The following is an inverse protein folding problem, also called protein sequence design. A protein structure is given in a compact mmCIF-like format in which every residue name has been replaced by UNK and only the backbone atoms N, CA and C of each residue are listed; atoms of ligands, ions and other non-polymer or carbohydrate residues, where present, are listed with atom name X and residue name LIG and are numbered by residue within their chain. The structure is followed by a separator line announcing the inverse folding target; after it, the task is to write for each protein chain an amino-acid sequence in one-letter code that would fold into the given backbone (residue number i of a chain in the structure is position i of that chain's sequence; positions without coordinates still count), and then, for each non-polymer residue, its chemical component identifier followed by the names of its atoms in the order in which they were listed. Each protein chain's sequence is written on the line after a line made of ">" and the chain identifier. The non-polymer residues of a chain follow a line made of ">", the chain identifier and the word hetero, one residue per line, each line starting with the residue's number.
data_IF_498755237994
#
_entry.id   IF_498755237994
#
_cell.length_a   1.000
_cell.length_b   1.000
_cell.length_c   1.000
_cell.angle_alpha   90.00
_cell.angle_beta   90.00
_cell.angle_gamma   90.00
#
_symmetry.space_group_name_H-M   'P 1'
#
loop_
_entity.id
_entity.type
_entity.pdbx_description
1 polymer ?
#
# COMPACT_ATOMS: atom_id res chain seq x y z
N UNK A 1 6.41 -21.92 -12.81
CA UNK A 1 6.21 -20.54 -12.25
C UNK A 1 7.38 -20.16 -11.46
N UNK A 2 8.05 -19.19 -11.35
CA UNK A 2 8.86 -19.05 -10.47
C UNK A 2 8.65 -17.51 -10.06
N UNK A 3 7.70 -16.98 -9.94
CA UNK A 3 6.82 -15.78 -9.49
C UNK A 3 5.59 -15.50 -8.75
N UNK A 4 5.55 -14.68 -7.40
CA UNK A 4 4.24 -14.91 -7.12
C UNK A 4 4.05 -13.12 -7.37
N UNK A 5 2.55 -12.61 -7.77
CA UNK A 5 2.16 -11.52 -8.16
C UNK A 5 1.88 -10.97 -6.87
N UNK A 6 2.36 -9.71 -6.62
CA UNK A 6 1.75 -9.19 -5.16
C UNK A 6 0.91 -7.60 -5.68
N UNK A 7 -0.34 -7.78 -5.03
CA UNK A 7 -1.04 -6.56 -5.63
C UNK A 7 -1.94 -5.82 -4.62
N UNK A 8 -1.41 -4.99 -4.35
CA UNK A 8 -2.42 -3.94 -2.81
C UNK A 8 -2.56 -2.71 -3.78
N UNK A 9 -3.79 -2.41 -3.09
CA UNK A 9 -4.38 -1.14 -3.16
C UNK A 9 -4.35 -0.12 -1.85
N UNK A 10 -3.18 1.23 -1.82
CA UNK A 10 -3.45 1.72 -0.73
C UNK A 10 -3.88 2.85 -0.80
N UNK A 11 -4.74 3.30 0.16
CA UNK A 11 -5.41 4.72 0.07
C UNK A 11 -4.83 5.74 1.00
N UNK A 12 -4.80 7.10 0.66
CA UNK A 12 -4.83 8.02 1.36
C UNK A 12 -6.11 9.16 1.53
N UNK A 13 -5.67 9.20 2.37
CA UNK A 13 -6.68 10.89 2.58
C UNK A 13 -6.52 11.57 1.36
N UNK A 14 -7.59 12.55 1.33
CA UNK A 14 -7.68 13.75 -0.27
C UNK A 14 -7.01 14.56 0.86
N UNK A 15 -6.54 15.21 1.61
CA UNK A 15 -5.86 16.36 2.18
C UNK A 15 -4.26 16.47 1.62
N UNK A 16 -3.91 14.86 1.47
CA UNK A 16 -2.52 13.88 1.10
C UNK A 16 -2.13 14.75 -0.89
N UNK A 17 -3.47 15.13 -1.11
CA UNK A 17 -3.12 15.08 -2.28
C UNK A 17 -1.66 15.77 -3.08
N UNK A 18 -1.53 16.61 -2.37
CA UNK A 18 -0.17 17.62 -3.17
C UNK A 18 0.74 16.73 -2.65
N UNK A 19 0.66 15.78 -2.09
CA UNK A 19 2.17 14.86 -1.60
C UNK A 19 2.29 13.36 -2.32
N UNK A 20 1.43 13.13 -3.19
CA UNK A 20 1.07 11.99 -3.72
C UNK A 20 2.07 11.66 -4.93
N UNK A 21 2.63 12.61 -5.42
CA UNK A 21 3.39 12.77 -6.56
C UNK A 21 4.48 12.06 -6.10
N UNK A 22 5.34 12.85 -4.59
CA UNK A 22 6.43 12.51 -4.48
C UNK A 22 6.43 11.18 -3.24
N UNK A 23 5.26 10.75 -3.01
CA UNK A 23 4.60 9.12 -2.32
C UNK A 23 5.24 7.97 -3.20
N UNK A 24 4.49 8.60 -4.60
CA UNK A 24 4.45 7.44 -5.66
C UNK A 24 5.84 7.41 -6.49
N UNK A 25 6.70 7.98 -6.15
CA UNK A 25 7.65 8.08 -6.51
C UNK A 25 9.03 7.65 -5.76
N UNK A 26 8.49 7.55 -4.59
CA UNK A 26 9.17 7.13 -3.54
C UNK A 26 8.98 5.34 -3.36
N UNK A 27 8.27 5.48 -3.67
CA UNK A 27 7.22 3.76 -3.29
C UNK A 27 7.91 2.71 -4.71
N UNK A 28 8.12 3.46 -5.78
CA UNK A 28 8.75 2.98 -7.15
C UNK A 28 9.46 2.78 -6.70
N UNK A 29 10.24 3.46 -6.26
CA UNK A 29 12.20 3.24 -6.09
C UNK A 29 12.62 2.57 -4.84
N UNK A 30 11.69 2.57 -4.20
CA UNK A 30 11.77 1.22 -2.70
C UNK A 30 11.49 0.15 -3.08
N UNK A 31 10.54 -0.29 -4.23
CA UNK A 31 10.34 -1.31 -4.62
C UNK A 31 11.26 -1.75 -5.95
N UNK A 32 12.14 -1.04 -6.78
CA UNK A 32 13.22 -1.65 -7.79
C UNK A 32 14.26 -1.76 -6.97
N UNK A 33 14.59 -1.15 -5.75
CA UNK A 33 15.69 -1.32 -4.81
C UNK A 33 15.40 -2.83 -3.96
N UNK A 34 14.12 -3.06 -4.23
CA UNK A 34 13.89 -4.23 -2.74
C UNK A 34 14.88 -5.36 -3.98
N UNK A 35 15.21 -6.17 -3.05
CA UNK A 35 16.23 -7.26 -3.16
C UNK A 35 15.15 -8.95 -3.87
N UNK A 36 14.38 -8.84 -3.38
CA UNK A 36 12.69 -9.61 -3.41
C UNK A 36 11.85 -9.58 -4.47
N UNK A 37 12.36 -8.38 -5.09
CA UNK A 37 11.26 -7.82 -5.92
C UNK A 37 12.07 -8.06 -7.68
N UNK A 38 11.29 -8.66 -8.28
CA UNK A 38 11.54 -9.14 -9.59
C UNK A 38 11.42 -7.90 -10.81
N UNK A 39 12.39 -6.64 -10.66
CA UNK A 39 11.88 -5.89 -11.61
C UNK A 39 11.91 -5.77 -13.34
N UNK A 40 12.35 -7.43 -13.68
CA UNK A 40 12.35 -7.34 -15.03
C UNK A 40 11.14 -7.96 -15.52
N UNK A 41 9.84 -7.98 -14.31
CA UNK A 41 8.71 -8.40 -14.46
C UNK A 41 8.10 -7.01 -14.31
N UNK A 42 6.42 -7.02 -14.51
CA UNK A 42 5.67 -5.52 -14.57
C UNK A 42 5.48 -4.97 -13.02
N UNK A 43 6.22 -4.00 -13.31
CA UNK A 43 6.38 -3.33 -11.82
C UNK A 43 5.10 -1.89 -12.00
N UNK A 44 3.84 -1.70 -11.15
CA UNK A 44 3.22 -0.69 -11.49
C UNK A 44 3.17 0.04 -9.82
N UNK A 45 3.41 1.37 -10.04
CA UNK A 45 2.85 2.15 -8.86
C UNK A 45 2.25 2.89 -8.99
N UNK A 46 0.74 3.66 -9.43
CA UNK A 46 0.28 4.70 -10.04
C UNK A 46 -0.37 5.26 -9.17
N UNK A 47 -1.27 6.36 -8.89
CA UNK A 47 -2.29 6.59 -8.30
C UNK A 47 -3.42 6.66 -9.64
N UNK A 48 -4.19 5.92 -9.02
CA UNK A 48 -5.28 5.00 -10.06
C UNK A 48 -6.39 5.75 -9.94
N UNK A 49 -7.41 6.33 -8.82
CA UNK A 49 -8.52 6.72 -8.44
C UNK A 49 -8.74 7.64 -7.53
N UNK A 50 -9.66 8.39 -7.73
CA UNK A 50 -10.49 8.74 -6.41
C UNK A 50 -11.46 8.06 -5.94
N UNK A 51 -11.05 7.78 -4.26
CA UNK A 51 -12.23 6.54 -3.83
C UNK A 51 -13.65 7.35 -2.93
N UNK A 52 -14.72 6.62 -2.54
CA UNK A 52 -15.28 7.72 -1.73
C UNK A 52 -14.99 8.63 -0.58
N UNK A 53 -13.67 7.70 0.09
CA UNK A 53 -13.17 8.79 1.45
C UNK A 53 -11.61 8.64 0.91
N UNK A 54 -11.19 8.29 0.01
CA UNK A 54 -9.21 7.75 -0.18
C UNK A 54 -8.89 8.15 -2.13
N UNK A 55 -7.46 8.60 -1.92
CA UNK A 55 -7.19 8.02 -2.97
C UNK A 55 -6.59 7.01 -3.31
N UNK A 56 -6.70 6.42 -4.25
CA UNK A 56 -6.22 5.06 -4.27
C UNK A 56 -5.06 4.79 -5.13
N UNK A 57 -3.99 4.37 -4.50
CA UNK A 57 -2.80 4.14 -5.15
C UNK A 57 -2.74 2.49 -5.39
N UNK A 58 -2.37 1.91 -6.87
CA UNK A 58 -2.22 0.52 -6.88
C UNK A 58 -1.41 0.58 -7.13
N UNK A 59 -0.11 -0.79 -6.25
CA UNK A 59 0.92 -1.72 -6.49
C UNK A 59 0.65 -2.88 -6.64
N UNK A 60 1.52 -3.08 -7.84
CA UNK A 60 1.73 -4.28 -8.25
C UNK A 60 3.02 -4.67 -9.13
N UNK A 61 3.12 -5.59 -8.59
CA UNK A 61 4.72 -6.39 -8.77
C UNK A 61 4.60 -7.82 -8.40
N UNK A 62 6.51 -8.48 -9.07
CA UNK A 62 6.12 -9.48 -8.85
C UNK A 62 7.31 -10.15 -7.73
N UNK A 63 6.81 -10.91 -7.03
CA UNK A 63 8.45 -11.31 -5.91
C UNK A 63 9.16 -12.08 -6.76
N UNK A 64 10.26 -12.64 -6.33
CA UNK A 64 10.95 -13.59 -7.08
C UNK A 64 11.09 -14.53 -6.29
N UNK A 65 10.34 -14.95 -5.27
CA UNK A 65 10.00 -16.25 -4.69
C UNK A 65 8.17 -17.03 -5.07
N UNK A 66 8.28 -17.73 -5.04
CA UNK A 66 7.23 -19.11 -4.83
C UNK A 66 6.86 -19.78 -3.72
N UNK A 67 7.62 -19.54 -2.66
CA UNK A 67 7.63 -20.39 -1.64
C UNK A 67 6.50 -19.04 -0.74
N UNK A 68 5.28 -19.85 -0.40
CA UNK A 68 4.26 -19.34 0.71
C UNK A 68 4.45 -18.33 2.01
N UNK A 69 5.33 -18.64 2.68
CA UNK A 69 5.72 -17.80 3.90
C UNK A 69 6.85 -16.97 3.62
N UNK A 70 7.34 -17.10 2.59
CA UNK A 70 8.69 -16.11 2.12
C UNK A 70 7.89 -15.05 1.90
N UNK A 71 6.75 -15.40 0.61
CA UNK A 71 5.99 -14.71 0.19
C UNK A 71 5.09 -13.58 1.38
N UNK A 72 4.59 -13.61 2.36
CA UNK A 72 3.92 -12.97 3.30
C UNK A 72 5.20 -12.69 4.08
N UNK A 73 6.51 -12.52 3.69
CA UNK A 73 7.34 -12.03 4.90
C UNK A 73 7.39 -11.08 3.69
N UNK A 74 8.09 -11.21 2.85
CA UNK A 74 8.19 -9.85 1.35
C UNK A 74 7.31 -8.72 1.73
N UNK A 75 5.74 -9.37 1.27
CA UNK A 75 4.22 -8.51 1.42
C UNK A 75 4.45 -7.61 2.42
N UNK A 76 4.88 -8.20 3.92
CA UNK A 76 4.66 -7.39 4.93
C UNK A 76 6.03 -6.51 5.22
N UNK A 77 6.87 -6.96 4.81
CA UNK A 77 8.48 -5.95 4.29
C UNK A 77 7.94 -4.45 3.50
N UNK A 78 7.34 -5.05 2.62
CA UNK A 78 7.20 -4.07 1.61
C UNK A 78 6.01 -2.94 2.12
N UNK A 79 4.84 -3.38 2.92
CA UNK A 79 3.64 -2.69 3.38
C UNK A 79 4.03 -1.89 4.36
N UNK A 80 5.26 -2.18 5.27
CA UNK A 80 5.83 -1.67 6.17
C UNK A 80 6.64 -0.33 5.94
N UNK A 81 7.38 -0.75 4.95
CA UNK A 81 7.96 0.06 3.87
C UNK A 81 7.12 1.47 3.07
N UNK A 82 5.82 1.05 2.85
CA UNK A 82 4.96 1.73 2.06
C UNK A 82 4.34 2.66 3.25
N UNK A 83 4.33 2.16 4.53
CA UNK A 83 3.85 2.99 6.03
C UNK A 83 4.82 4.16 6.62
N UNK A 84 5.70 3.42 6.34
CA UNK A 84 7.42 4.36 6.09
C UNK A 84 7.09 5.46 5.65
N UNK A 85 6.98 5.47 4.09
CA UNK A 85 7.04 6.68 2.84
C UNK A 85 5.93 7.45 3.53
N UNK A 86 5.23 7.27 3.79
CA UNK A 86 3.86 7.86 3.61
C UNK A 86 3.80 8.77 4.70
N UNK A 87 3.89 7.95 5.87
CA UNK A 87 4.64 8.70 7.29
C UNK A 87 5.64 9.68 6.87
N UNK A 88 6.88 9.53 6.23
CA UNK A 88 7.66 10.26 5.89
C UNK A 88 7.03 11.72 5.27
N UNK A 89 6.14 11.99 4.54
CA UNK A 89 5.75 12.70 3.88
C UNK A 89 4.28 13.40 4.86
N UNK A 90 4.05 13.25 5.69
CA UNK A 90 3.26 13.85 6.57
C UNK A 90 1.86 13.20 6.24
N UNK A 91 1.70 12.75 5.45
CA UNK A 91 0.27 11.38 5.03
C UNK A 91 0.23 10.37 5.98
N UNK A 92 -0.91 10.14 5.70
CA UNK A 92 -2.04 8.69 6.67
C UNK A 92 -2.90 8.13 5.64
N UNK A 93 -2.62 6.72 5.96
CA UNK A 93 -3.77 5.70 5.18
C UNK A 93 -4.76 5.97 5.56
N UNK A 94 -5.66 5.84 4.42
CA UNK A 94 -7.24 6.64 4.76
C UNK A 94 -8.03 5.22 4.71
N UNK A 95 -8.73 5.20 5.79
CA UNK A 95 -9.38 3.92 6.02
C UNK A 95 -10.98 4.02 5.90
N UNK A 96 -11.41 3.09 5.64
CA UNK A 96 -13.38 3.10 5.12
C UNK A 96 -14.06 3.36 6.18
N UNK A 97 -14.61 4.37 5.73
CA UNK A 97 -15.43 4.87 6.75
C UNK A 97 -16.46 4.23 7.60
N UNK A 98 -16.91 3.22 6.69
CA UNK A 98 -17.69 2.24 7.46
C UNK A 98 -17.51 1.53 8.23
N UNK A 99 -15.68 1.31 8.22
CA UNK A 99 -15.40 0.60 9.21
C UNK A 99 -15.22 1.34 10.44
N UNK A 100 -15.36 2.33 10.94
CA UNK A 100 -15.46 2.90 12.01
C UNK A 100 -16.83 2.95 13.05
N UNK A 101 -17.92 2.21 12.36
CA UNK A 101 -19.02 2.20 12.86
C UNK A 101 -19.02 0.45 13.78
N UNK A 102 -18.22 -0.08 13.74
CA UNK A 102 -17.95 -0.75 14.46
C UNK A 102 -17.75 -0.27 15.83
N UNK A 103 -18.07 0.13 16.27
CA UNK A 103 -18.09 0.80 17.30
C UNK A 103 -18.99 0.97 18.23
N UNK A 104 -18.98 0.70 17.66
CA UNK A 104 -19.51 1.00 18.21
C UNK A 104 -19.82 0.94 18.35
N UNK A 105 -19.64 1.18 18.84
CA UNK A 105 -20.28 0.54 19.56
C UNK A 105 -20.46 0.43 19.63
N UNK A 106 -20.76 0.42 20.70
CA UNK A 106 -20.89 0.60 20.97
C UNK A 106 -21.58 0.83 21.38
N UNK A 107 -21.55 0.96 21.86
CA UNK A 107 -22.06 0.79 22.24
C UNK A 107 -22.10 1.14 23.30
N UNK A 108 -22.18 0.49 22.97
CA UNK A 108 -21.92 0.67 24.04
C UNK A 108 -21.20 0.67 23.43
N UNK A 109 -20.62 0.47 23.11
CA UNK A 109 -20.32 0.36 23.16
C UNK A 109 -19.05 1.39 23.22
N UNK A 110 -19.35 1.62 23.47
CA UNK A 110 -18.72 1.89 23.45
C UNK A 110 -18.12 2.38 22.60
N UNK A 111 -17.78 2.50 21.91
CA UNK A 111 -17.54 2.93 21.69
C UNK A 111 -17.68 2.97 21.11
#
# INVERSE_FOLDING_TARGET
>A
MSHRRLKESIGLRYADLPAMPAIVDDMKAMLAAHPDIDTSQTLIVNFESFGESSLNILVYCFTRTTVWPRYHEIKQDILLHIADIIARHGAEIAFPTRSVHLAPVPEGLPT
#
